data_IF_621439013068
#
_entry.id   IF_621439013068
#
_cell.length_a   1.000
_cell.length_b   1.000
_cell.length_c   1.000
_cell.angle_alpha   90.00
_cell.angle_beta   90.00
_cell.angle_gamma   90.00
#
_symmetry.space_group_name_H-M   'P 1'
#
loop_
_entity.id
_entity.type
_entity.pdbx_description
1 polymer ?
#
# COMPACT_ATOMS: atom_id res chain seq x y z
N UNK A 1 -17.20 6.86 9.93
CA UNK A 1 -16.27 7.06 9.56
C UNK A 1 -15.44 8.00 9.18
N UNK A 2 -14.00 7.68 8.76
CA UNK A 2 -12.97 8.96 8.70
C UNK A 2 -12.30 8.78 7.35
N UNK A 3 -11.38 9.57 7.22
CA UNK A 3 -10.93 9.89 6.36
C UNK A 3 -9.17 10.06 6.32
N UNK A 4 -8.35 9.63 5.88
CA UNK A 4 -6.77 10.20 6.52
C UNK A 4 -6.00 10.43 5.29
N UNK A 5 -6.12 11.31 5.48
CA UNK A 5 -4.87 12.57 4.16
C UNK A 5 -3.65 12.40 4.56
N UNK A 6 -2.73 12.11 3.28
CA UNK A 6 -1.35 12.47 3.59
C UNK A 6 -0.68 12.97 3.03
N UNK A 7 0.12 14.41 3.40
CA UNK A 7 0.50 15.39 2.30
C UNK A 7 1.96 15.19 2.48
N UNK A 8 2.59 14.94 1.21
CA UNK A 8 3.96 15.01 1.27
C UNK A 8 4.06 16.45 1.52
N UNK A 9 6.25 16.19 2.08
CA UNK A 9 6.68 17.76 2.63
C UNK A 9 7.88 17.29 1.99
N UNK A 10 8.06 16.54 1.14
CA UNK A 10 9.19 16.33 0.85
C UNK A 10 9.13 14.21 0.32
N UNK A 11 9.91 13.99 -0.90
CA UNK A 11 10.14 12.46 -1.49
C UNK A 11 10.20 11.67 -0.39
N UNK A 12 9.33 10.67 -1.24
CA UNK A 12 9.20 9.57 0.10
C UNK A 12 9.74 8.34 -0.15
N UNK A 13 10.68 7.27 0.92
CA UNK A 13 11.28 6.31 0.54
C UNK A 13 10.34 5.12 1.04
N UNK A 14 9.56 4.41 0.30
CA UNK A 14 8.43 3.09 0.71
C UNK A 14 9.15 2.08 0.48
N UNK A 15 9.94 1.67 1.12
CA UNK A 15 11.29 0.63 0.76
C UNK A 15 10.82 -0.84 0.15
N UNK A 16 11.05 -0.87 -0.63
CA UNK A 16 10.70 -2.00 -2.03
C UNK A 16 11.25 -3.29 -1.63
N UNK A 17 11.81 -3.91 -2.84
CA UNK A 17 13.33 -4.91 -2.56
C UNK A 17 14.40 -4.06 -2.93
N UNK A 18 15.51 -5.36 -2.43
CA UNK A 18 16.86 -4.42 -2.84
C UNK A 18 17.39 -4.20 -1.11
N UNK A 19 18.35 -4.47 -0.53
CA UNK A 19 19.00 -4.54 0.70
C UNK A 19 20.63 -3.36 0.59
N UNK A 20 20.33 -2.39 1.78
CA UNK A 20 21.23 -1.65 2.20
C UNK A 20 22.08 -2.71 2.69
N UNK A 21 23.13 -3.32 2.24
CA UNK A 21 23.99 -4.62 2.95
C UNK A 21 25.26 -3.37 2.84
N UNK A 22 25.88 -3.33 4.44
CA UNK A 22 26.97 -2.66 4.56
C UNK A 22 28.22 -3.01 4.09
N UNK A 23 28.02 -4.56 4.06
CA UNK A 23 29.56 -4.53 3.05
C UNK A 23 29.49 -4.92 1.57
N UNK A 24 28.80 -4.34 1.23
CA UNK A 24 28.63 -4.10 -0.34
C UNK A 24 29.17 -3.02 -0.37
N UNK A 25 29.91 -2.64 -1.54
CA UNK A 25 30.93 -1.78 -1.93
C UNK A 25 30.56 -0.77 -3.48
N UNK A 26 29.96 0.24 -3.13
CA UNK A 26 29.79 1.54 -4.23
C UNK A 26 28.35 1.23 -4.62
N UNK A 27 28.20 1.19 -5.99
CA UNK A 27 27.24 1.47 -6.43
C UNK A 27 26.04 0.31 -6.32
N UNK A 28 26.57 -0.61 -5.76
CA UNK A 28 25.75 -2.00 -5.30
C UNK A 28 24.35 -2.02 -4.32
N UNK A 29 25.24 -0.92 -3.50
CA UNK A 29 23.87 -0.94 -2.50
C UNK A 29 23.04 0.15 -2.76
N UNK A 30 21.72 -0.25 -3.11
CA UNK A 30 20.76 0.45 -3.68
C UNK A 30 19.12 -0.23 -3.29
N UNK A 31 18.85 1.11 -3.17
CA UNK A 31 17.28 0.57 -2.19
C UNK A 31 16.49 0.92 -3.38
N UNK A 32 15.37 0.86 -3.83
CA UNK A 32 14.20 1.02 -4.49
C UNK A 32 13.01 1.38 -3.76
N UNK A 33 11.86 2.34 -4.00
CA UNK A 33 10.71 2.64 -3.31
C UNK A 33 9.80 2.01 -4.38
N UNK A 34 8.63 1.30 -3.25
CA UNK A 34 7.35 0.77 -3.67
C UNK A 34 6.62 2.54 -4.63
N UNK A 35 5.47 2.51 -5.53
CA UNK A 35 4.87 3.51 -5.85
C UNK A 35 4.14 3.96 -4.64
N UNK A 36 3.21 3.05 -4.09
CA UNK A 36 2.45 3.70 -2.43
C UNK A 36 3.09 3.48 -1.58
N UNK A 37 2.83 3.55 -0.22
CA UNK A 37 3.08 2.98 0.78
C UNK A 37 2.47 1.69 1.09
N UNK A 38 3.39 0.83 1.92
CA UNK A 38 2.82 -0.39 2.37
C UNK A 38 1.92 -0.39 3.64
N UNK A 39 0.41 -1.15 3.37
CA UNK A 39 -0.67 -0.75 4.78
C UNK A 39 0.13 -0.75 5.97
N UNK A 40 1.14 -1.87 6.20
CA UNK A 40 1.38 -1.09 7.58
C UNK A 40 2.74 0.11 7.48
N UNK A 41 3.16 0.69 6.63
CA UNK A 41 3.84 1.86 6.81
C UNK A 41 2.32 2.96 6.90
N UNK A 42 1.10 3.11 6.37
CA UNK A 42 -0.09 3.78 6.72
C UNK A 42 -0.47 3.54 8.09
N UNK A 43 -0.32 2.37 8.63
CA UNK A 43 -0.89 1.75 9.44
C UNK A 43 -0.22 2.21 11.30
N UNK A 44 1.40 2.41 10.79
CA UNK A 44 2.41 2.59 11.44
C UNK A 44 2.44 4.10 11.87
N UNK A 45 2.33 4.85 10.44
CA UNK A 45 2.03 6.68 10.64
C UNK A 45 0.33 6.62 11.71
N UNK A 46 -0.19 6.20 11.36
CA UNK A 46 -1.86 6.41 12.09
C UNK A 46 -1.60 6.02 13.68
N UNK A 47 -0.95 4.73 14.12
CA UNK A 47 -0.76 4.40 15.48
C UNK A 47 0.42 5.65 15.63
N UNK A 48 0.90 6.69 15.26
CA UNK A 48 1.66 7.76 16.33
C UNK A 48 0.68 8.84 16.88
N UNK A 49 -0.37 8.49 16.10
CA UNK A 49 -1.23 9.96 16.85
C UNK A 49 -2.49 8.93 17.95
N UNK A 50 -2.17 8.01 18.03
CA UNK A 50 -3.01 7.03 19.30
C UNK A 50 -1.86 7.12 20.69
N UNK A 51 -2.48 6.87 21.33
CA UNK A 51 -1.94 6.56 23.05
C UNK A 51 -1.33 4.94 22.77
N UNK A 52 -0.34 5.34 23.43
CA UNK A 52 0.30 3.96 23.32
C UNK A 52 -0.47 2.75 24.16
N UNK A 53 -0.61 1.74 23.57
CA UNK A 53 -1.34 0.57 24.00
C UNK A 53 -0.34 -0.89 24.28
N UNK A 54 -0.10 -1.27 25.31
CA UNK A 54 0.71 -2.55 25.73
C UNK A 54 0.44 -3.82 24.83
N UNK A 55 1.13 -4.12 23.75
CA UNK A 55 0.51 -5.59 23.13
C UNK A 55 1.02 -6.81 23.50
N UNK A 56 1.87 -6.78 24.46
CA UNK A 56 2.69 -8.02 25.15
C UNK A 56 2.89 -8.78 24.56
N UNK A 57 2.46 -10.48 24.48
CA UNK A 57 2.92 -11.24 23.61
C UNK A 57 2.55 -11.40 21.96
N UNK A 58 1.53 -11.03 21.69
CA UNK A 58 0.60 -10.98 19.98
C UNK A 58 0.93 -11.05 19.14
N UNK A 59 1.03 -11.60 18.14
CA UNK A 59 1.35 -11.41 16.83
C UNK A 59 1.55 -9.75 16.14
N UNK A 60 2.33 -9.87 15.42
CA UNK A 60 2.45 -8.29 14.50
C UNK A 60 1.15 -7.30 14.20
N UNK A 61 0.57 -8.39 13.43
CA UNK A 61 -0.62 -7.71 13.21
C UNK A 61 -1.55 -7.17 14.32
N UNK A 62 -1.92 -8.40 15.07
CA UNK A 62 -2.64 -8.16 16.33
C UNK A 62 -2.86 -6.89 17.03
N UNK A 63 -0.84 -6.72 17.70
CA UNK A 63 -0.49 -5.66 18.32
C UNK A 63 -0.54 -4.31 17.53
N UNK A 64 -0.76 -4.55 15.91
CA UNK A 64 -0.53 -3.29 15.64
C UNK A 64 -2.49 -2.59 15.65
N UNK A 65 -3.21 -3.76 15.02
CA UNK A 65 -4.32 -3.36 15.10
C UNK A 65 -5.28 -3.20 16.50
N UNK A 66 -5.08 -3.46 17.71
CA UNK A 66 -4.60 -2.85 18.39
C UNK A 66 -4.69 -1.68 19.13
N UNK A 67 -3.63 -1.48 18.69
CA UNK A 67 -2.65 0.13 19.23
C UNK A 67 -3.84 0.97 17.89
N UNK A 68 -3.90 0.47 16.63
CA UNK A 68 -4.49 1.04 15.79
C UNK A 68 -6.29 1.35 16.19
N UNK A 69 -6.66 0.31 16.68
CA UNK A 69 -8.28 0.57 16.93
C UNK A 69 -9.15 0.91 15.98
N UNK A 70 -8.71 0.49 14.86
CA UNK A 70 -9.69 1.01 13.56
C UNK A 70 -9.27 -0.13 12.28
N UNK A 71 -10.06 0.06 11.29
CA UNK A 71 -10.22 -1.08 10.17
C UNK A 71 -9.67 0.60 8.99
N UNK A 72 -8.62 -0.03 8.51
CA UNK A 72 -7.88 0.84 7.66
C UNK A 72 -8.39 0.49 5.79
N UNK A 73 -8.99 0.88 4.80
CA UNK A 73 -8.99 0.86 3.41
C UNK A 73 -8.53 1.66 2.72
N UNK A 74 -7.52 1.29 1.64
CA UNK A 74 -6.94 1.83 1.04
C UNK A 74 -5.16 1.11 0.59
N UNK A 75 -4.57 1.86 -0.37
CA UNK A 75 -4.26 3.25 -0.11
C UNK A 75 -4.68 4.01 -1.82
N UNK A 76 -5.39 5.37 -1.65
CA UNK A 76 -5.59 5.94 -2.99
C UNK A 76 -4.59 7.06 -3.10
N UNK A 77 -4.36 7.29 -4.13
CA UNK A 77 -3.71 8.21 -4.83
C UNK A 77 -4.12 9.30 -5.16
N UNK A 78 -4.38 10.72 -4.34
CA UNK A 78 -5.15 11.88 -5.20
C UNK A 78 -4.46 12.80 -5.87
N UNK A 79 -4.59 13.29 -7.13
CA UNK A 79 -3.60 14.22 -7.86
C UNK A 79 -4.89 15.44 -8.24
N UNK A 80 -4.82 16.62 -7.74
CA UNK A 80 -5.65 17.26 -8.05
C UNK A 80 -7.17 16.88 -7.82
N UNK A 81 -8.29 16.95 -8.84
CA UNK A 81 -9.39 16.32 -8.79
C UNK A 81 -9.46 14.86 -8.92
N UNK A 82 -8.43 14.23 -9.58
CA UNK A 82 -8.18 13.11 -10.11
C UNK A 82 -7.84 11.92 -8.79
N UNK A 83 -8.58 10.92 -8.43
CA UNK A 83 -8.01 9.36 -7.73
C UNK A 83 -7.51 8.57 -8.48
N UNK A 84 -6.44 7.85 -7.85
CA UNK A 84 -6.07 6.79 -8.67
C UNK A 84 -5.67 5.55 -7.66
N UNK A 85 -5.42 4.24 -8.37
CA UNK A 85 -5.26 3.23 -7.44
C UNK A 85 -3.90 2.59 -8.16
N UNK A 86 -3.06 1.92 -7.09
CA UNK A 86 -1.44 1.48 -7.65
C UNK A 86 -2.40 -0.18 -8.40
N UNK A 87 -1.44 -0.46 -9.48
CA UNK A 87 -1.21 -0.98 -10.40
C UNK A 87 0.12 -1.45 -10.64
N UNK A 88 0.50 -2.29 -9.40
CA UNK A 88 1.60 -2.93 -9.00
C UNK A 88 2.04 -3.61 -10.08
N UNK A 89 1.43 -4.36 -11.07
CA UNK A 89 1.70 -5.64 -12.15
C UNK A 89 2.07 -4.99 -12.83
N UNK A 90 1.41 -3.69 -13.19
CA UNK A 90 2.59 -2.95 -14.34
C UNK A 90 2.90 -1.38 -14.03
N UNK A 91 3.22 -1.50 -12.67
CA UNK A 91 4.04 -0.55 -12.08
C UNK A 91 3.66 1.22 -12.29
N UNK A 92 2.43 1.44 -12.37
CA UNK A 92 1.03 2.53 -12.60
C UNK A 92 0.58 2.93 -11.56
N UNK A 93 0.07 3.92 -11.67
CA UNK A 93 -1.43 4.08 -11.19
C UNK A 93 -2.19 4.38 -12.35
N UNK A 94 -3.51 3.64 -12.29
CA UNK A 94 -4.83 3.84 -12.70
C UNK A 94 -6.04 4.64 -12.20
N UNK A 95 -6.58 5.05 -12.98
CA UNK A 95 -7.54 6.08 -12.58
C UNK A 95 -8.42 5.57 -12.23
N UNK A 96 -9.02 5.70 -10.66
CA UNK A 96 -10.58 5.03 -10.48
C UNK A 96 -11.29 4.93 -11.09
N UNK A 97 -11.80 6.15 -11.48
CA UNK A 97 -12.91 5.88 -12.57
C UNK A 97 -12.85 4.22 -13.65
N UNK A 98 -11.18 4.33 -14.19
CA UNK A 98 -10.78 3.22 -15.24
C UNK A 98 -11.14 1.92 -14.89
N UNK A 99 -11.19 1.43 -13.78
CA UNK A 99 -11.08 0.35 -12.42
C UNK A 99 -12.14 -0.80 -12.72
N UNK A 100 -13.55 0.00 -13.23
CA UNK A 100 -14.46 -0.92 -13.91
C UNK A 100 -14.07 -1.52 -15.13
N UNK A 101 -14.26 -0.72 -15.89
CA UNK A 101 -13.68 -1.28 -17.04
C UNK A 101 -12.00 -1.91 -17.36
N UNK A 102 -11.22 -1.42 -16.67
CA UNK A 102 -9.71 -2.48 -16.82
C UNK A 102 -10.43 -3.58 -15.80
N UNK A 103 -11.02 -4.00 -14.83
CA UNK A 103 -11.42 -5.51 -14.24
C UNK A 103 -12.35 -5.95 -15.76
N UNK A 104 -13.03 -5.63 -16.04
CA UNK A 104 -13.59 -6.27 -17.01
C UNK A 104 -12.60 -6.95 -18.42
N UNK A 105 -12.21 -5.76 -19.02
CA UNK A 105 -10.95 -6.53 -19.53
C UNK A 105 -9.57 -7.61 -19.33
N UNK A 106 -9.01 -7.08 -18.04
CA UNK A 106 -8.42 -8.10 -17.75
C UNK A 106 -9.07 -9.52 -17.66
N UNK A 107 -10.35 -9.87 -17.35
CA UNK A 107 -11.03 -11.18 -17.31
C UNK A 107 -11.40 -11.24 -18.80
N UNK A 108 -11.23 -10.72 -20.20
CA UNK A 108 -11.46 -11.05 -21.33
C UNK A 108 -10.75 -11.42 -22.01
N UNK A 109 -9.25 -10.94 -21.70
CA UNK A 109 -8.43 -11.95 -22.05
C UNK A 109 -8.04 -11.86 -23.66
N UNK A 110 -8.30 -10.90 -24.29
CA UNK A 110 -8.10 -11.11 -26.00
C UNK A 110 -7.95 -9.49 -26.38
N UNK A 111 -6.59 -9.72 -27.65
CA UNK A 111 -5.91 -8.93 -28.06
C UNK A 111 -6.78 -7.69 -27.98
N UNK A 112 -8.15 -7.50 -28.65
CA UNK A 112 -8.58 -6.25 -28.28
C UNK A 112 -8.38 -5.51 -26.53
N UNK A 113 -9.03 -6.83 -25.76
CA UNK A 113 -8.98 -6.12 -24.45
C UNK A 113 -7.27 -5.41 -23.85
N UNK A 114 -6.31 -6.49 -24.36
CA UNK A 114 -5.04 -6.15 -24.31
C UNK A 114 -4.58 -4.43 -24.88
N UNK A 115 -5.12 -4.02 -25.87
CA UNK A 115 -4.78 -2.97 -26.46
C UNK A 115 -5.58 -1.74 -25.70
N UNK A 116 -6.72 -1.92 -24.88
CA UNK A 116 -7.57 -1.01 -24.65
C UNK A 116 -6.73 -1.34 -23.01
N UNK A 117 -6.61 -2.31 -22.57
CA UNK A 117 -5.73 -2.34 -21.22
C UNK A 117 -4.33 -1.12 -21.54
N UNK A 118 -3.69 -1.54 -22.40
CA UNK A 118 -2.81 -0.39 -22.74
C UNK A 118 -2.96 1.33 -22.66
N UNK A 119 -4.32 1.07 -23.22
CA UNK A 119 -4.76 3.04 -23.12
C UNK A 119 -4.85 3.09 -21.90
N UNK A 120 -5.56 2.32 -20.90
CA UNK A 120 -6.25 2.51 -19.70
C UNK A 120 -4.24 3.19 -19.20
N UNK A 121 -3.63 2.33 -18.84
CA UNK A 121 -2.18 2.44 -18.59
C UNK A 121 -1.39 3.59 -19.04
N UNK A 122 -1.80 3.89 -20.10
CA UNK A 122 -1.28 5.25 -20.78
C UNK A 122 -2.18 6.27 -19.83
N UNK A 123 -2.90 6.17 -19.80
CA UNK A 123 -3.98 7.78 -18.92
C UNK A 123 -3.26 7.64 -17.42
N UNK A 124 -2.85 6.46 -16.99
CA UNK A 124 -2.42 6.63 -15.92
C UNK A 124 -1.40 7.49 -15.46
N UNK A 125 -0.55 7.35 -14.06
CA UNK A 125 -0.09 8.00 -13.83
C UNK A 125 1.23 7.33 -13.58
N UNK A 126 2.45 7.81 -13.15
CA UNK A 126 4.08 7.60 -12.46
C UNK A 126 4.38 8.38 -11.74
N UNK A 127 4.69 8.70 -10.47
CA UNK A 127 5.31 9.24 -9.87
C UNK A 127 6.81 9.68 -10.41
N UNK A 128 7.34 10.47 -10.27
CA UNK A 128 8.92 10.56 -10.47
C UNK A 128 9.88 10.17 -9.32
N UNK A 129 10.93 9.41 -10.11
CA UNK A 129 11.61 8.91 -9.00
C UNK A 129 12.98 9.80 -9.06
N UNK A 130 13.33 9.50 -7.83
CA UNK A 130 14.70 10.65 -7.39
C UNK A 130 15.52 9.88 -6.79
N UNK A 131 16.91 9.51 -7.63
CA UNK A 131 18.11 8.72 -7.05
C UNK A 131 18.90 9.92 -6.31
N UNK A 132 18.87 9.25 -4.69
CA UNK A 132 19.58 10.21 -3.77
C UNK A 132 20.66 9.30 -3.12
N UNK A 133 21.88 9.90 -2.80
CA UNK A 133 22.97 9.63 -2.53
C UNK A 133 23.37 9.60 -1.05
N UNK A 134 22.82 8.59 -0.20
CA UNK A 134 23.50 8.88 1.10
C UNK A 134 24.43 8.23 1.70
N UNK A 135 25.06 9.30 2.52
CA UNK A 135 26.43 8.64 3.50
C UNK A 135 26.38 8.15 4.56
N UNK A 136 26.71 7.13 4.87
CA UNK A 136 26.50 6.62 6.55
C UNK A 136 27.81 7.07 7.25
N UNK A 137 27.05 7.76 8.71
CA UNK A 137 28.21 8.09 9.55
C UNK A 137 27.90 7.04 10.92
N UNK A 138 29.05 7.12 11.03
CA UNK A 138 29.61 6.74 12.08
C UNK A 138 28.85 7.01 13.64
N UNK A 139 27.81 6.02 14.85
CA UNK A 139 27.29 6.84 15.30
C UNK A 139 27.73 7.60 16.74
N UNK A 140 27.37 8.96 16.82
CA UNK A 140 27.31 8.81 18.19
C UNK A 140 27.54 10.29 18.75
N UNK A 141 29.46 10.53 19.00
CA UNK A 141 30.01 12.07 19.23
C UNK A 141 30.77 12.36 18.07
N UNK A 142 31.02 11.65 17.16
CA UNK A 142 32.28 12.25 15.73
C UNK A 142 31.28 12.47 14.43
N UNK A 143 31.56 13.92 14.45
CA UNK A 143 30.96 14.44 13.40
C UNK A 143 31.72 14.20 11.97
N UNK A 144 32.82 13.46 12.39
CA UNK A 144 33.60 12.72 10.93
C UNK A 144 33.50 11.50 10.65
N UNK A 145 33.23 10.80 9.51
CA UNK A 145 33.41 9.82 8.87
C UNK A 145 34.77 9.52 8.99
N UNK A 146 34.88 8.19 9.55
CA UNK A 146 35.99 7.33 9.09
C UNK A 146 35.35 6.08 8.41
N UNK A 147 36.09 5.72 6.94
CA UNK A 147 36.02 4.63 6.64
C UNK A 147 36.60 3.38 7.48
N UNK A 148 35.64 2.57 8.02
CA UNK A 148 35.68 1.02 8.18
C UNK A 148 36.37 0.41 6.84
N UNK A 149 37.51 -0.56 7.21
CA UNK A 149 37.88 -1.02 6.05
C UNK A 149 36.72 -2.21 4.96
N UNK A 150 36.60 -2.58 6.31
CA UNK A 150 35.29 -3.65 5.54
C UNK A 150 33.83 -3.18 4.83
N UNK A 151 33.78 -1.77 5.02
CA UNK A 151 32.51 -1.32 4.95
C UNK A 151 32.20 0.11 4.09
N UNK A 152 31.07 -0.01 2.76
CA UNK A 152 30.74 0.86 2.30
C UNK A 152 30.03 1.50 2.77
N UNK A 153 30.51 3.40 2.63
CA UNK A 153 29.66 4.21 3.45
C UNK A 153 28.58 5.35 2.75
N UNK A 154 28.71 4.66 1.28
CA UNK A 154 27.74 5.46 0.22
C UNK A 154 27.25 4.19 -0.26
N UNK A 155 25.57 4.98 0.10
CA UNK A 155 24.85 3.89 -1.06
C UNK A 155 23.51 4.90 -1.54
N UNK A 156 22.76 4.20 -2.67
CA UNK A 156 21.70 5.23 -3.41
C UNK A 156 20.12 4.56 -3.02
N UNK A 157 19.67 5.59 -2.59
CA UNK A 157 18.12 5.83 -2.26
C UNK A 157 17.31 5.71 -3.55
N UNK A 158 16.57 5.23 -4.06
CA UNK A 158 14.99 5.88 -5.00
C UNK A 158 14.02 5.89 -4.21
N UNK A 159 13.75 7.32 -4.37
CA UNK A 159 12.94 8.02 -3.80
C UNK A 159 11.59 8.42 -4.54
N UNK A 160 10.14 7.94 -4.33
CA UNK A 160 9.40 8.54 -4.80
C UNK A 160 8.62 9.80 -4.67
N UNK A 161 8.70 10.65 -5.43
CA UNK A 161 8.80 12.11 -5.43
C UNK A 161 7.19 12.78 -6.02
N UNK A 162 5.98 12.91 -5.09
CA UNK A 162 4.71 13.63 -5.21
C UNK A 162 4.67 14.72 -5.45
N UNK A 163 5.61 15.52 -5.34
CA UNK A 163 5.82 17.08 -5.46
C UNK A 163 6.41 17.81 -6.73
N UNK A 164 6.67 16.87 -7.56
CA UNK A 164 7.40 17.24 -8.73
C UNK A 164 6.34 17.59 -9.75
N UNK A 165 4.97 17.94 -9.43
CA UNK A 165 4.01 18.81 -10.43
C UNK A 165 4.04 19.70 -9.04
N UNK A 166 4.54 20.77 -8.79
CA UNK A 166 4.19 22.13 -7.60
C UNK A 166 2.82 22.78 -7.68
N UNK A 167 2.42 22.38 -8.88
CA UNK A 167 0.93 23.09 -9.06
C UNK A 167 -0.45 22.29 -9.26
N UNK A 168 -0.09 21.24 -8.46
CA UNK A 168 -1.14 19.79 -8.13
C UNK A 168 -0.81 19.62 -6.81
N UNK A 169 -1.98 19.73 -6.30
CA UNK A 169 -2.10 18.99 -4.35
C UNK A 169 -2.10 17.54 -4.97
N UNK A 170 -1.01 16.73 -4.54
CA UNK A 170 -0.80 15.05 -4.54
C UNK A 170 -1.14 14.78 -3.04
N UNK A 171 -1.93 13.76 -2.70
CA UNK A 171 -1.99 12.87 -1.18
C UNK A 171 -2.36 11.65 -1.53
N UNK A 172 -1.82 10.97 -0.16
CA UNK A 172 -2.16 9.42 -0.11
C UNK A 172 -3.62 9.42 0.64
N UNK A 173 -4.54 8.91 0.42
CA UNK A 173 -6.10 8.98 0.88
C UNK A 173 -6.52 7.26 1.26
N UNK A 174 -6.78 7.50 2.51
CA UNK A 174 -7.61 6.27 3.07
C UNK A 174 -8.74 6.36 3.64
N UNK A 175 -9.51 5.52 3.79
CA UNK A 175 -10.77 5.38 4.57
C UNK A 175 -10.58 4.64 6.12
N UNK A 176 -10.88 5.33 6.79
CA UNK A 176 -11.44 4.55 8.26
C UNK A 176 -12.42 4.45 8.44
N UNK A 177 -12.24 3.42 9.04
CA UNK A 177 -13.65 2.31 9.78
C UNK A 177 -13.76 2.39 10.93
N UNK A 178 -14.11 3.41 11.76
CA UNK A 178 -13.93 3.53 13.20
C UNK A 178 -15.24 3.93 14.19
N UNK A 179 -15.80 3.33 15.13
CA UNK A 179 -16.33 4.68 16.01
C UNK A 179 -16.17 6.00 16.43
N UNK A 180 -15.39 5.91 17.26
CA UNK A 180 -14.92 7.46 17.20
C UNK A 180 -12.71 7.65 16.70
N UNK A 181 -12.26 8.35 16.43
CA UNK A 181 -11.61 8.88 15.89
C UNK A 181 -11.21 10.19 16.41
N UNK A 182 -9.63 10.68 16.74
CA UNK A 182 -9.36 11.99 16.90
C UNK A 182 -9.25 13.01 15.48
N UNK A 183 -10.09 14.05 15.71
CA UNK A 183 -9.94 14.78 14.19
C UNK A 183 -8.59 15.27 14.46
N UNK A 184 -8.08 16.33 13.33
CA UNK A 184 -7.10 17.26 13.52
C UNK A 184 -5.98 17.27 11.99
N UNK A 185 -4.78 17.72 12.53
CA UNK A 185 -3.84 17.48 11.60
C UNK A 185 -2.39 17.52 12.58
N UNK A 186 -1.77 16.26 12.23
CA UNK A 186 -0.65 16.14 12.64
C UNK A 186 0.58 15.85 11.73
N UNK A 187 1.42 16.32 12.16
CA UNK A 187 2.99 15.94 11.67
C UNK A 187 3.71 14.90 12.08
N UNK A 188 3.07 13.88 10.95
CA UNK A 188 3.69 12.28 11.12
C UNK A 188 5.00 11.56 10.03
N UNK A 189 5.71 10.56 10.36
CA UNK A 189 6.98 10.32 9.86
C UNK A 189 6.15 8.94 8.88
N UNK A 190 6.50 9.27 8.03
CA UNK A 190 5.94 8.11 6.81
C UNK A 190 6.66 7.79 5.94
N UNK A 191 7.31 6.37 5.70
CA UNK A 191 8.25 6.06 5.23
C UNK A 191 9.53 5.65 5.68
N UNK A 192 10.93 5.32 5.50
CA UNK A 192 11.88 5.17 5.55
C UNK A 192 12.93 6.49 5.05
N UNK A 193 13.69 6.58 6.27
CA UNK A 193 14.40 7.87 5.97
C UNK A 193 14.37 8.90 7.04
N UNK A 194 12.99 8.67 7.87
CA UNK A 194 12.12 9.73 8.53
C UNK A 194 11.33 10.67 8.09
N UNK A 195 11.01 10.56 6.49
CA UNK A 195 10.81 11.12 5.85
C UNK A 195 8.92 11.37 6.38
N UNK A 196 8.96 13.05 6.64
CA UNK A 196 7.82 13.88 7.06
C UNK A 196 6.65 13.74 5.98
N UNK A 197 5.32 13.58 6.53
CA UNK A 197 4.34 14.10 5.97
C UNK A 197 3.32 14.84 6.81
N UNK A 198 2.26 15.87 6.36
CA UNK A 198 1.13 16.39 6.84
C UNK A 198 -0.21 15.28 6.95
N UNK A 199 -0.33 14.65 7.75
CA UNK A 199 -1.55 13.66 7.82
C UNK A 199 -2.44 15.28 8.51
N UNK A 200 -3.66 14.90 7.88
CA UNK A 200 -4.87 15.22 8.24
C UNK A 200 -5.96 14.16 8.24
N UNK A 201 -6.96 14.33 9.21
CA UNK A 201 -7.64 13.42 9.89
C UNK A 201 -9.29 14.13 9.54
N UNK A 202 -9.77 13.70 9.41
CA UNK A 202 -11.48 14.01 9.28
C UNK A 202 -12.24 13.09 9.55
N UNK A 203 -14.18 13.61 9.68
CA UNK A 203 -14.54 12.74 9.81
C UNK A 203 -15.68 12.85 8.33
N UNK A 204 -16.27 11.95 7.53
CA UNK A 204 -16.67 11.56 6.30
C UNK A 204 -17.89 10.96 6.46
N UNK A 205 -18.88 11.20 5.27
CA UNK A 205 -19.82 10.91 5.39
C UNK A 205 -19.93 10.04 3.99
N UNK A 206 -18.93 9.45 3.42
CA UNK A 206 -18.67 8.32 2.03
C UNK A 206 -17.35 7.84 2.02
N UNK A 207 -17.49 6.71 1.86
CA UNK A 207 -16.17 5.91 1.06
C UNK A 207 -15.61 6.87 -0.02
N UNK A 208 -13.97 6.20 -0.44
CA UNK A 208 -13.33 7.55 -1.37
C UNK A 208 -13.85 6.77 -3.25
N UNK A 209 -14.61 5.50 -2.81
CA UNK A 209 -14.76 4.59 -4.00
C UNK A 209 -15.96 4.83 -4.00
N UNK A 210 -16.86 4.74 -4.97
CA UNK A 210 -18.74 3.74 -5.15
C UNK A 210 -18.49 2.34 -4.42
N UNK A 211 -19.48 2.01 -3.27
CA UNK A 211 -19.35 0.70 -3.44
C UNK A 211 -20.69 0.14 -4.09
N UNK A 212 -20.74 -0.82 -5.15
CA UNK A 212 -21.80 -1.48 -5.65
C UNK A 212 -22.35 -2.10 -4.21
N UNK A 213 -24.24 -2.57 -4.15
CA UNK A 213 -24.72 -3.24 -3.59
C UNK A 213 -24.11 -5.15 -3.74
N UNK A 214 -23.61 -5.53 -4.21
CA UNK A 214 -23.46 -6.16 -4.87
C UNK A 214 -22.33 -6.04 -5.33
N UNK A 215 -21.20 -7.32 -5.44
CA UNK A 215 -19.69 -7.07 -6.29
C UNK A 215 -19.37 -8.50 -6.63
N UNK A 216 -19.44 -8.66 -8.14
CA UNK A 216 -18.54 -9.62 -8.97
C UNK A 216 -17.39 -9.89 -9.05
N UNK A 217 -16.75 -8.81 -9.05
CA UNK A 217 -15.10 -8.56 -9.26
C UNK A 217 -15.07 -7.05 -8.27
N UNK A 218 -13.77 -8.09 -7.79
CA UNK A 218 -12.62 -7.33 -6.99
C UNK A 218 -11.51 -6.60 -7.30
N UNK A 219 -11.27 -5.54 -7.50
CA UNK A 219 -9.65 -4.57 -7.31
C UNK A 219 -8.85 -5.26 -6.60
N UNK A 220 -7.95 -5.57 -6.35
CA UNK A 220 -6.79 -5.71 -5.53
C UNK A 220 -6.44 -4.29 -5.50
N UNK A 221 -6.79 -3.57 -4.44
CA UNK A 221 -6.42 -1.83 -4.10
C UNK A 221 -4.85 -2.42 -3.34
N UNK A 222 -4.56 -3.20 -2.28
CA UNK A 222 -3.45 -3.24 -1.37
C UNK A 222 -3.06 -5.25 -1.63
N UNK A 223 -1.88 -5.21 -0.92
CA UNK A 223 -1.18 -6.96 -1.14
C UNK A 223 -2.71 -7.66 -0.09
N UNK A 224 -3.10 -8.92 -0.43
CA UNK A 224 -3.83 -9.76 -0.24
C UNK A 224 -2.65 -10.83 0.55
N UNK A 225 -2.55 -11.24 1.50
CA UNK A 225 -1.71 -11.82 2.30
C UNK A 225 -2.45 -12.93 2.85
N UNK A 226 -1.44 -14.16 2.48
CA UNK A 226 -1.53 -15.69 3.21
C UNK A 226 -0.49 -16.24 3.31
N UNK A 227 -0.69 -17.25 4.62
CA UNK A 227 0.86 -17.73 5.04
C UNK A 227 0.80 -18.75 3.75
N UNK A 228 2.47 -19.09 3.40
CA UNK A 228 3.04 -19.74 2.95
C UNK A 228 3.19 -20.97 3.18
N UNK A 229 2.89 -22.02 1.92
CA UNK A 229 3.09 -23.52 2.02
C UNK A 229 1.89 -24.38 1.62
N UNK A 230 0.63 -23.43 1.29
CA UNK A 230 -0.76 -23.77 0.97
C UNK A 230 -1.24 -23.02 -0.56
N UNK A 231 -1.64 -23.83 -1.39
CA UNK A 231 -2.39 -23.30 -2.36
C UNK A 231 -3.11 -21.62 -2.21
N UNK A 232 -2.40 -20.59 -2.63
CA UNK A 232 -3.30 -18.96 -3.05
C UNK A 232 -4.46 -19.21 -2.97
N UNK A 233 -5.12 -19.70 -3.95
CA UNK A 233 -5.98 -19.85 -4.83
C UNK A 233 -7.39 -20.16 -3.78
N UNK A 234 -6.65 -21.52 -3.29
CA UNK A 234 -7.72 -22.69 -2.44
C UNK A 234 -7.58 -21.40 -0.99
N UNK A 235 -6.79 -20.66 -0.46
CA UNK A 235 -7.17 -20.38 0.92
C UNK A 235 -8.01 -18.88 0.44
N UNK A 236 -7.89 -18.19 -0.67
CA UNK A 236 -9.02 -17.59 -1.17
C UNK A 236 -10.24 -17.58 -1.13
N UNK A 237 -10.44 -18.63 -1.84
CA UNK A 237 -11.79 -19.67 -2.35
C UNK A 237 -12.25 -19.55 -0.76
N UNK A 238 -11.76 -20.42 0.33
CA UNK A 238 -12.40 -20.80 1.42
C UNK A 238 -12.93 -19.22 2.00
N UNK A 239 -12.36 -18.09 1.96
CA UNK A 239 -12.41 -16.81 2.55
C UNK A 239 -13.70 -16.10 2.04
N UNK A 240 -13.90 -16.14 0.43
CA UNK A 240 -14.28 -15.62 -0.44
C UNK A 240 -15.54 -16.09 -1.32
N UNK A 241 -15.26 -17.53 -1.14
CA UNK A 241 -16.03 -18.39 -2.39
C UNK A 241 -15.35 -18.39 -3.70
N UNK A 242 -16.27 -19.35 -4.72
CA UNK A 242 -15.80 -19.64 -6.06
C UNK A 242 -15.36 -18.22 -6.80
N UNK A 243 -14.05 -18.20 -6.82
CA UNK A 243 -13.19 -17.12 -7.41
C UNK A 243 -12.17 -17.47 -8.47
N UNK A 244 -12.29 -16.61 -9.61
CA UNK A 244 -10.83 -16.50 -10.34
C UNK A 244 -9.65 -15.27 -9.96
N UNK A 245 -8.28 -15.90 -10.48
CA UNK A 245 -7.94 -14.79 -10.31
C UNK A 245 -6.94 -14.55 -10.99
N UNK A 246 -6.91 -13.08 -11.97
CA UNK A 246 -6.43 -12.29 -12.75
C UNK A 246 -5.40 -11.68 -12.06
N UNK A 247 -3.77 -11.74 -12.23
CA UNK A 247 -2.67 -11.14 -11.42
C UNK A 247 -1.73 -11.92 -11.53
N UNK A 248 -0.99 -11.02 -10.02
CA UNK A 248 0.29 -12.06 -10.13
C UNK A 248 0.34 -12.24 -8.30
N UNK A 249 0.71 -13.39 -8.22
CA UNK A 249 1.24 -13.92 -6.68
C UNK A 249 2.61 -14.10 -6.76
N UNK A 250 3.14 -12.93 -5.54
CA UNK A 250 4.27 -13.11 -5.30
C UNK A 250 4.53 -12.97 -3.90
N UNK A 251 6.48 -13.45 -3.64
CA UNK A 251 6.12 -13.42 -1.84
C UNK A 251 7.09 -11.99 -1.22
N UNK A 252 6.31 -11.46 -0.77
CA UNK A 252 6.00 -10.11 0.16
C UNK A 252 6.59 -10.90 1.82
N UNK A 253 7.64 -9.91 1.87
CA UNK A 253 7.72 -9.59 3.55
C UNK A 253 6.98 -8.34 4.20
N UNK A 254 5.73 -8.60 5.07
CA UNK A 254 5.12 -7.38 5.58
C UNK A 254 5.58 -6.15 6.46
N UNK A 255 7.30 -6.30 6.28
CA UNK A 255 7.99 -5.26 6.77
C UNK A 255 9.02 -5.41 8.04
N UNK A 256 9.24 -4.31 8.78
CA UNK A 256 9.69 -4.53 10.37
C UNK A 256 8.86 -3.81 11.27
N UNK A 257 8.69 -4.89 12.51
CA UNK A 257 7.87 -4.73 13.72
C UNK A 257 8.88 -3.37 14.57
N UNK A 258 8.70 -2.50 14.46
CA UNK A 258 9.08 -1.29 15.66
C UNK A 258 9.21 -2.02 17.11
N UNK A 259 7.96 -2.82 17.31
CA UNK A 259 7.69 -3.04 18.68
C UNK A 259 8.12 -4.66 18.72
N UNK A 260 8.17 -5.47 17.84
CA UNK A 260 8.99 -6.42 18.42
C UNK A 260 10.19 -6.34 17.91
N UNK A 261 11.17 -5.22 17.46
CA UNK A 261 12.17 -4.98 17.03
C UNK A 261 12.93 -6.52 15.87
N UNK A 262 11.99 -6.67 15.19
CA UNK A 262 12.03 -7.94 14.25
C UNK A 262 11.50 -7.30 13.04
N UNK A 263 11.75 -8.34 11.73
CA UNK A 263 11.51 -8.46 10.29
C UNK A 263 10.26 -9.67 10.71
N UNK A 264 8.93 -9.03 10.23
CA UNK A 264 7.98 -9.87 9.89
C UNK A 264 7.58 -10.87 9.10
N UNK A 265 6.82 -11.81 9.06
CA UNK A 265 7.07 -12.63 8.53
C UNK A 265 7.15 -12.64 6.96
N UNK A 266 7.16 -13.94 5.96
CA UNK A 266 6.94 -13.59 4.41
C UNK A 266 6.01 -14.11 4.03
N UNK A 267 5.23 -13.47 3.52
CA UNK A 267 3.83 -14.85 3.01
C UNK A 267 3.51 -14.36 1.10
N UNK A 268 2.81 -15.41 1.06
CA UNK A 268 2.29 -15.21 -0.41
C UNK A 268 1.42 -13.87 -0.65
N UNK A 269 1.27 -13.07 -1.48
CA UNK A 269 0.98 -12.38 -1.65
C UNK A 269 -0.02 -11.63 -3.26
N UNK A 270 -1.27 -11.65 -3.36
CA UNK A 270 -1.74 -11.53 -4.65
C UNK A 270 -2.09 -9.12 -4.93
N UNK A 271 -1.20 -9.36 -5.68
CA UNK A 271 -0.46 -7.92 -5.56
C UNK A 271 -1.68 -6.76 -6.37
N UNK A 272 -1.57 -5.54 -5.81
CA UNK A 272 -2.38 -4.16 -6.16
C UNK A 272 -2.42 -4.46 -7.97
N UNK A 273 -3.45 -4.21 -8.45
CA UNK A 273 -3.96 -4.04 -9.65
C UNK A 273 -4.31 -5.66 -10.24
N UNK A 274 -4.38 -6.68 -9.41
CA UNK A 274 -4.47 -7.91 -9.70
C UNK A 274 -6.33 -8.05 -9.86
N UNK A 275 -7.48 -8.53 -10.30
CA UNK A 275 -8.40 -8.48 -10.14
C UNK A 275 -8.92 -10.01 -9.98
N UNK A 276 -10.17 -10.16 -8.98
CA UNK A 276 -10.71 -11.39 -8.72
C UNK A 276 -12.13 -11.68 -9.36
N UNK A 277 -12.29 -12.35 -10.00
CA UNK A 277 -13.70 -12.60 -10.44
C UNK A 277 -14.51 -13.58 -9.50
N UNK A 278 -15.73 -13.38 -8.96
CA UNK A 278 -16.76 -13.70 -8.21
C UNK A 278 -17.49 -14.78 -9.07
N UNK A 279 -17.48 -16.37 -8.37
CA UNK A 279 -18.56 -17.01 -9.52
C UNK A 279 -19.98 -16.30 -8.76
N UNK A 280 -20.56 -16.30 -7.39
CA UNK A 280 -21.29 -15.71 -7.11
C UNK A 280 -21.49 -14.03 -6.27
N UNK A 281 -22.16 -13.42 -6.79
CA UNK A 281 -22.00 -12.01 -5.70
C UNK A 281 -21.65 -11.92 -4.85
N UNK A 282 -21.10 -10.82 -3.97
CA UNK A 282 -20.89 -10.99 -2.26
C UNK A 282 -21.34 -9.47 -2.29
N UNK A 283 -21.54 -9.04 -0.99
CA UNK A 283 -22.11 -7.67 -0.22
C UNK A 283 -20.73 -6.77 -0.62
N UNK A 284 -20.95 -6.00 -1.43
CA UNK A 284 -20.24 -4.85 -1.73
C UNK A 284 -19.49 -4.02 -0.45
N UNK A 285 -20.64 -3.66 0.18
CA UNK A 285 -20.23 -2.75 1.64
C UNK A 285 -18.99 -3.77 2.21
N UNK A 286 -19.57 -4.95 2.48
CA UNK A 286 -18.96 -5.95 3.70
C UNK A 286 -17.48 -6.56 3.15
N UNK A 287 -17.82 -6.60 2.31
CA UNK A 287 -16.16 -7.07 1.48
C UNK A 287 -14.86 -6.08 1.46
N UNK A 288 -15.78 -4.74 1.37
CA UNK A 288 -15.03 -3.42 1.36
C UNK A 288 -14.61 -3.29 2.86
N UNK A 289 -15.49 -3.13 4.03
CA UNK A 289 -15.05 -2.80 5.07
C UNK A 289 -14.43 -3.78 6.15
N UNK A 290 -14.90 -5.24 5.76
CA UNK A 290 -14.45 -6.72 6.24
C UNK A 290 -12.46 -6.61 5.59
N UNK A 291 -12.66 -6.38 4.33
CA UNK A 291 -11.03 -7.07 3.88
C UNK A 291 -10.73 -8.51 3.45
N UNK A 292 -9.43 -8.75 3.14
CA UNK A 292 -9.54 -9.99 2.58
C UNK A 292 -8.04 -10.71 3.24
N UNK A 293 -7.63 -11.80 3.84
CA UNK A 293 -6.65 -12.27 4.33
C UNK A 293 -6.14 -11.48 5.58
N UNK A 294 -4.61 -12.14 5.63
CA UNK A 294 -3.99 -11.57 6.81
C UNK A 294 -3.85 -10.32 7.07
N UNK A 295 -3.51 -9.54 8.50
CA UNK A 295 -3.48 -7.87 8.68
C UNK A 295 -4.88 -6.93 7.60
N UNK A 296 -5.70 -7.67 7.55
CA UNK A 296 -6.84 -6.85 6.78
C UNK A 296 -7.05 -5.55 7.82
N UNK A 297 -7.31 -5.60 9.00
CA UNK A 297 -7.55 -4.66 10.04
C UNK A 297 -6.36 -3.42 9.65
N UNK A 298 -5.11 -3.27 9.39
CA UNK A 298 -4.24 -2.29 8.96
C UNK A 298 -4.53 -2.03 7.64
N UNK A 299 -5.54 -2.77 6.33
CA UNK A 299 -5.18 -1.97 5.16
C UNK A 299 -4.45 -3.13 4.57
N UNK A 300 -4.25 -4.00 4.94
CA UNK A 300 -3.59 -5.27 3.87
C UNK A 300 -5.03 -6.07 3.41
N UNK A 301 -5.33 -6.24 1.97
CA UNK A 301 -6.25 -7.11 1.59
C UNK A 301 -7.36 -6.43 1.21
N UNK A 302 -7.12 -4.71 1.21
CA UNK A 302 -8.14 -4.29 0.62
C UNK A 302 -8.74 -4.16 -0.56
N UNK A 303 -9.71 -4.10 -1.22
CA UNK A 303 -10.50 -4.08 -2.06
C UNK A 303 -11.28 -3.45 -2.93
N UNK A 304 -11.49 -3.47 -3.96
CA UNK A 304 -12.42 -1.93 -4.47
C UNK A 304 -13.69 -3.01 -4.91
N UNK A 305 -15.06 -3.23 -4.86
CA UNK A 305 -16.01 -4.06 -5.12
C UNK A 305 -16.53 -3.86 -6.34
N UNK A 306 -16.99 -4.13 -7.25
CA UNK A 306 -17.54 -3.79 -8.80
C UNK A 306 -18.52 -4.60 -9.21
N UNK A 307 -19.65 -3.47 -9.38
CA UNK A 307 -21.30 -4.25 -9.71
C UNK A 307 -20.51 -5.26 -10.76
N UNK A 308 -21.72 -6.31 -10.85
CA UNK A 308 -21.94 -6.99 -12.17
C UNK A 308 -22.64 -5.93 -13.78
N UNK A 309 -22.43 -6.25 -14.71
CA UNK A 309 -23.07 -5.02 -15.80
C UNK A 309 -24.11 -5.88 -16.01
N UNK A 310 -25.40 -4.70 -15.75
CA UNK A 310 -26.66 -4.68 -15.79
C UNK A 310 -26.73 -5.46 -17.49
N UNK A 311 -26.98 -6.95 -17.55
CA UNK A 311 -26.90 -7.35 -18.86
C UNK A 311 -28.24 -7.65 -19.40
#
# INVERSE_FOLDING_TARGET
>A
MYRAVFRSLEPYLFRGSGEFDPSARGAYSWASSLLAPSPSTTAGALATVREHVDTGSMDWDEAYSRILGVKVRGPYLRKGSTLYVEDRVDGKFIRLEDVKEYCYLKREASDRSEEKLREILRRGFSPRELAITGIGLKARREMLKVADEDRGLIYTAIFVDYLSDMNVDTAIELDIIAEEMEVGRHVVRLGGEGRVSLLEISKVDSYICDIPERAYSLYVLSPILYETGEDFVEMLREEIGEAEVFGKVDLLGAGYSEIRRRRKPIYQALLPGSVISLKEGVGGREIYEKGIGIGRELGFGSVIPIGGDER
#
